data_IF_802269362366
#
_entry.id   IF_802269362366
#
_cell.length_a   1.000
_cell.length_b   1.000
_cell.length_c   1.000
_cell.angle_alpha   90.00
_cell.angle_beta   90.00
_cell.angle_gamma   90.00
#
_symmetry.space_group_name_H-M   'P 1'
#
loop_
_entity.id
_entity.type
_entity.pdbx_description
1 polymer ?
#
# COMPACT_ATOMS: atom_id res chain seq x y z
N UNK A 1 2.89 19.03 -14.24
CA UNK A 1 1.94 18.66 -13.46
C UNK A 1 1.63 20.01 -12.32
N UNK A 2 0.46 20.13 -12.22
CA UNK A 2 -0.06 21.18 -11.55
C UNK A 2 0.56 21.09 -10.37
N UNK A 3 1.10 22.44 -9.15
CA UNK A 3 1.73 22.23 -8.73
C UNK A 3 0.70 21.65 -7.07
N UNK A 4 -0.50 21.95 -7.43
CA UNK A 4 -1.73 21.40 -6.40
C UNK A 4 -1.72 19.77 -6.71
N UNK A 5 -1.54 19.16 -7.76
CA UNK A 5 -1.11 18.02 -7.53
C UNK A 5 0.45 16.88 -6.38
N UNK A 6 0.88 17.93 -6.81
CA UNK A 6 2.24 17.71 -6.10
C UNK A 6 1.87 17.83 -4.54
N UNK A 7 1.09 19.11 -4.05
CA UNK A 7 1.30 19.03 -2.85
C UNK A 7 0.26 18.21 -1.97
N UNK A 8 -1.06 17.47 -2.57
CA UNK A 8 -1.71 17.04 -2.46
C UNK A 8 -0.88 15.58 -2.25
N UNK A 9 -0.62 15.11 -3.05
CA UNK A 9 0.61 13.77 -2.71
C UNK A 9 1.44 14.16 -1.70
N UNK A 10 2.34 15.22 -1.60
CA UNK A 10 3.11 15.31 0.04
C UNK A 10 2.36 15.41 1.07
N UNK A 11 1.57 15.80 1.16
CA UNK A 11 0.60 16.12 2.44
C UNK A 11 -0.36 14.60 2.24
N UNK A 12 -1.13 14.15 1.50
CA UNK A 12 -2.05 12.86 1.80
C UNK A 12 -1.32 11.19 1.61
N UNK A 13 0.01 11.56 1.17
CA UNK A 13 0.98 10.29 1.06
C UNK A 13 2.40 10.04 1.43
N UNK A 14 2.92 11.39 1.92
CA UNK A 14 4.23 11.26 2.12
C UNK A 14 5.06 11.23 1.01
N UNK A 15 4.75 12.20 -0.47
CA UNK A 15 5.38 11.76 -1.14
C UNK A 15 6.31 13.00 -2.32
N UNK A 16 7.37 12.84 -1.74
CA UNK A 16 8.69 13.94 -1.84
C UNK A 16 9.38 13.74 -3.40
N UNK A 17 10.13 15.15 -3.64
CA UNK A 17 11.16 14.57 -4.69
C UNK A 17 12.87 15.00 -3.88
N UNK A 18 13.38 14.22 -4.61
CA UNK A 18 14.60 14.03 -3.82
C UNK A 18 15.50 15.46 -3.49
N UNK A 19 15.40 16.11 -3.98
CA UNK A 19 16.34 18.12 -3.60
C UNK A 19 15.48 18.53 -2.23
N UNK A 20 14.43 18.02 -1.84
CA UNK A 20 13.39 18.19 -1.09
C UNK A 20 13.53 16.92 0.41
N UNK A 21 13.90 15.70 0.30
CA UNK A 21 14.49 15.19 1.59
C UNK A 21 15.57 13.71 0.88
N UNK A 22 16.02 13.67 1.47
CA UNK A 22 17.68 12.63 1.19
C UNK A 22 17.11 11.21 1.40
N UNK A 23 16.94 10.56 0.64
CA UNK A 23 17.02 8.82 0.33
C UNK A 23 17.88 8.19 1.47
N UNK A 24 17.02 7.61 2.00
CA UNK A 24 18.07 6.30 3.18
C UNK A 24 18.10 5.38 2.09
N UNK A 25 17.56 4.14 1.58
CA UNK A 25 17.60 3.26 0.59
C UNK A 25 16.61 3.33 -0.49
N UNK A 26 17.70 3.66 -1.82
CA UNK A 26 16.63 3.06 -3.36
C UNK A 26 15.86 1.63 -3.30
N UNK A 27 14.91 2.05 -4.04
CA UNK A 27 13.98 0.82 -4.20
C UNK A 27 14.77 -0.61 -4.68
N UNK A 28 15.31 -0.16 -5.40
CA UNK A 28 16.07 -0.87 -6.71
C UNK A 28 17.29 -1.53 -5.15
N UNK A 29 17.63 -1.09 -4.63
CA UNK A 29 18.91 -1.66 -3.96
C UNK A 29 18.05 -2.66 -2.42
N UNK A 30 16.65 -1.82 -2.22
CA UNK A 30 15.84 -2.96 -1.51
C UNK A 30 15.07 -4.18 -1.71
N UNK A 31 15.95 -4.32 -3.22
CA UNK A 31 15.55 -5.96 -4.22
C UNK A 31 16.89 -6.40 -4.12
N UNK A 32 17.87 -6.48 -3.98
CA UNK A 32 18.95 -7.26 -3.15
C UNK A 32 19.12 -7.70 -1.85
N UNK A 33 19.09 -8.73 -1.96
CA UNK A 33 19.14 -10.00 -0.35
C UNK A 33 19.80 -8.96 0.38
N UNK A 34 20.77 -9.00 0.08
CA UNK A 34 21.93 -8.49 1.41
C UNK A 34 21.28 -7.00 2.07
N UNK A 35 21.38 -6.07 0.89
CA UNK A 35 21.30 -5.00 0.97
C UNK A 35 19.52 -5.19 2.07
N UNK A 36 18.48 -5.75 1.65
CA UNK A 36 17.06 -5.98 2.52
C UNK A 36 17.45 -6.37 3.62
N UNK A 37 18.27 -7.51 3.81
CA UNK A 37 18.08 -8.19 5.64
C UNK A 37 18.77 -6.94 6.10
N UNK A 38 20.03 -5.79 5.47
CA UNK A 38 20.72 -5.17 6.21
C UNK A 38 19.48 -3.80 6.74
N UNK A 39 19.00 -3.47 5.98
CA UNK A 39 17.46 -2.63 6.10
C UNK A 39 16.71 -2.91 6.62
N UNK A 40 16.20 -3.86 6.77
CA UNK A 40 15.04 -4.56 7.76
C UNK A 40 15.65 -4.91 9.21
N UNK A 41 16.88 -5.45 9.59
CA UNK A 41 17.35 -5.41 10.75
C UNK A 41 17.53 -4.14 11.28
N UNK A 42 17.79 -2.66 10.54
CA UNK A 42 17.73 -1.90 11.33
C UNK A 42 16.39 -1.11 11.26
N UNK A 43 15.34 -1.72 10.60
CA UNK A 43 14.24 -0.56 10.39
C UNK A 43 13.45 -1.74 12.03
N UNK A 44 13.92 -2.66 11.86
CA UNK A 44 13.66 -3.66 13.00
C UNK A 44 13.45 -3.32 14.28
N UNK A 45 15.20 -2.50 14.69
CA UNK A 45 15.68 -1.74 15.59
C UNK A 45 14.54 -0.35 15.88
N UNK A 46 14.58 0.02 14.74
CA UNK A 46 13.86 1.41 15.22
C UNK A 46 12.54 1.32 15.44
N UNK A 47 11.63 0.34 14.80
CA UNK A 47 10.47 0.24 15.53
C UNK A 47 10.17 -0.97 16.73
N UNK A 48 11.44 -1.30 16.98
CA UNK A 48 11.48 -2.14 17.94
C UNK A 48 10.30 -3.21 17.58
N UNK A 49 10.30 -3.99 16.25
CA UNK A 49 10.00 -5.43 15.87
C UNK A 49 10.42 -6.65 16.98
N UNK A 50 10.20 -7.39 17.21
CA UNK A 50 10.81 -8.73 17.93
C UNK A 50 11.47 -9.89 16.78
N UNK A 51 10.92 -9.24 15.29
CA UNK A 51 11.67 -10.19 14.74
C UNK A 51 11.38 -9.37 13.15
N UNK A 52 11.95 -10.23 12.00
CA UNK A 52 12.12 -9.51 11.00
C UNK A 52 10.93 -9.67 10.33
N UNK A 53 10.18 -11.00 10.61
CA UNK A 53 8.51 -11.36 9.96
C UNK A 53 7.77 -9.76 9.83
N UNK A 54 7.32 -9.20 11.26
CA UNK A 54 7.14 -8.47 12.00
C UNK A 54 7.73 -6.60 11.65
N UNK A 55 8.64 -6.72 11.41
CA UNK A 55 9.60 -5.82 10.60
C UNK A 55 8.67 -5.60 8.91
N UNK A 56 9.26 -6.33 7.94
CA UNK A 56 8.69 -6.99 6.83
C UNK A 56 6.92 -6.82 6.68
N UNK A 57 6.17 -7.06 8.01
CA UNK A 57 4.94 -6.53 7.82
C UNK A 57 4.40 -5.24 7.91
N UNK A 58 5.43 -4.76 8.78
CA UNK A 58 5.11 -3.08 9.16
C UNK A 58 5.73 -2.43 7.78
N UNK A 59 6.77 -2.81 7.17
CA UNK A 59 7.33 -2.24 6.19
C UNK A 59 6.50 -2.48 4.64
N UNK A 60 6.01 -3.47 4.65
CA UNK A 60 4.98 -3.66 3.50
C UNK A 60 3.72 -2.89 4.02
N UNK A 61 2.86 -2.13 4.55
CA UNK A 61 2.01 -1.66 5.31
C UNK A 61 2.47 -0.32 4.77
N UNK A 62 3.66 -0.04 5.21
CA UNK A 62 3.71 1.81 4.91
C UNK A 62 4.21 1.86 3.60
N UNK A 63 4.93 0.77 2.67
CA UNK A 63 5.36 0.93 1.26
C UNK A 63 3.69 1.12 0.26
N UNK A 64 3.01 0.10 0.61
CA UNK A 64 1.28 -0.03 -0.28
C UNK A 64 1.07 1.54 0.31
N UNK A 65 1.12 1.88 1.37
CA UNK A 65 0.13 3.09 1.47
C UNK A 65 1.35 4.56 0.54
N UNK A 66 1.92 4.22 0.71
CA UNK A 66 3.17 5.31 -0.40
C UNK A 66 2.87 5.29 -1.76
N UNK A 67 2.93 4.02 -2.51
CA UNK A 67 2.84 3.50 -3.66
C UNK A 67 1.34 3.28 -4.20
N UNK A 68 0.61 2.34 -3.41
CA UNK A 68 -0.45 1.86 -4.12
C UNK A 68 -1.51 3.22 -3.59
N UNK A 69 -2.25 3.69 -2.87
CA UNK A 69 -2.73 4.61 -2.08
C UNK A 69 -2.49 6.01 -3.02
N UNK A 70 -1.34 6.30 -3.42
CA UNK A 70 -1.10 7.66 -3.72
C UNK A 70 -1.52 7.46 -5.34
N UNK A 71 -1.46 6.37 -6.16
CA UNK A 71 -1.41 5.69 -7.33
C UNK A 71 -2.72 5.71 -7.56
N UNK A 72 -3.42 5.05 -6.85
CA UNK A 72 -5.27 4.78 -6.80
C UNK A 72 -6.18 6.05 -6.43
N UNK A 73 -5.76 6.89 -5.50
CA UNK A 73 -6.24 7.87 -5.46
C UNK A 73 -5.75 9.37 -6.68
N UNK A 74 -4.65 9.33 -7.45
CA UNK A 74 -4.01 10.14 -8.23
C UNK A 74 -5.55 9.72 -9.94
N UNK A 75 -5.35 7.83 -10.20
CA UNK A 75 -6.30 7.72 -11.05
C UNK A 75 -7.25 8.30 -11.00
N UNK A 76 -8.18 8.10 -9.98
CA UNK A 76 -9.83 8.58 -9.40
C UNK A 76 -9.54 10.38 -9.92
N UNK A 77 -8.80 10.71 -8.93
CA UNK A 77 -9.13 12.34 -8.56
C UNK A 77 -8.74 12.60 -9.70
N UNK A 78 -7.26 12.86 -10.26
CA UNK A 78 -6.84 13.56 -11.23
C UNK A 78 -6.84 13.21 -12.51
N UNK A 79 -7.18 11.88 -12.98
CA UNK A 79 -6.98 10.76 -13.48
C UNK A 79 -5.69 11.01 -14.96
N UNK A 80 -4.58 10.97 -13.62
CA UNK A 80 -3.40 10.81 -14.30
C UNK A 80 -2.28 10.22 -12.91
N UNK A 81 -1.32 9.94 -13.05
CA UNK A 81 -0.50 9.31 -11.96
C UNK A 81 0.75 9.76 -12.41
N UNK A 82 1.55 9.84 -11.08
CA UNK A 82 3.24 9.81 -11.08
C UNK A 82 3.70 8.54 -11.46
N UNK A 83 4.63 8.44 -12.37
CA UNK A 83 5.93 7.13 -12.49
C UNK A 83 6.22 6.90 -11.19
N UNK A 84 5.79 5.48 -10.35
CA UNK A 84 6.41 5.03 -8.97
C UNK A 84 7.18 4.07 -9.75
N UNK A 85 7.56 3.50 -10.83
CA UNK A 85 8.65 2.54 -11.09
C UNK A 85 9.77 2.22 -9.61
N UNK A 86 9.99 1.26 -9.38
CA UNK A 86 11.35 0.76 -8.50
C UNK A 86 12.25 1.60 -8.82
N UNK A 87 12.91 1.74 -9.79
CA UNK A 87 13.81 2.66 -10.39
C UNK A 87 14.15 4.22 -9.87
N UNK A 88 12.93 5.08 -10.02
CA UNK A 88 12.55 5.99 -9.47
C UNK A 88 12.20 6.33 -8.52
N UNK A 89 12.10 5.36 -7.60
CA UNK A 89 11.74 5.50 -6.04
C UNK A 89 12.82 5.34 -4.87
N UNK A 90 12.92 6.27 -4.17
CA UNK A 90 13.80 6.22 -2.62
C UNK A 90 12.45 5.89 -1.37
N UNK A 91 13.35 5.33 -0.69
CA UNK A 91 12.24 5.21 0.73
C UNK A 91 13.45 6.29 1.46
N UNK A 92 13.14 7.54 2.35
CA UNK A 92 13.86 8.56 3.23
C UNK A 92 13.93 7.83 4.70
N UNK A 93 14.94 8.07 5.53
CA UNK A 93 14.82 7.65 6.92
C UNK A 93 13.44 7.61 7.81
N UNK A 94 12.51 8.89 7.37
CA UNK A 94 11.28 8.28 8.28
C UNK A 94 10.38 7.59 7.61
N UNK A 95 10.93 7.09 6.05
CA UNK A 95 10.24 6.25 5.62
C UNK A 95 8.62 6.60 4.51
N UNK A 96 9.22 7.73 4.29
CA UNK A 96 8.25 8.62 2.94
C UNK A 96 8.63 7.93 1.65
N UNK A 97 8.35 8.46 0.56
CA UNK A 97 8.51 7.99 -0.83
C UNK A 97 9.58 9.27 -0.93
N UNK A 98 10.92 9.24 -1.58
CA UNK A 98 11.19 9.78 -2.53
C UNK A 98 11.45 9.55 -4.19
N UNK A 99 11.16 10.56 -4.82
CA UNK A 99 11.66 10.66 -6.09
C UNK A 99 13.11 10.55 -6.59
N UNK A 100 13.64 10.20 -7.09
CA UNK A 100 14.73 10.18 -7.33
C UNK A 100 15.07 11.71 -8.88
N UNK A 101 16.18 12.60 -8.66
CA UNK A 101 16.46 13.41 -9.87
C UNK A 101 16.07 12.86 -10.99
N UNK A 102 15.62 13.68 -11.91
CA UNK A 102 15.82 13.30 -13.75
C UNK A 102 14.39 11.97 -13.49
N UNK A 103 14.25 11.56 -12.43
CA UNK A 103 13.13 10.36 -12.71
C UNK A 103 11.61 10.57 -12.48
N UNK A 104 11.35 11.99 -12.44
CA UNK A 104 9.94 12.77 -11.94
C UNK A 104 8.88 12.68 -13.86
N UNK A 105 8.47 11.79 -13.28
CA UNK A 105 7.29 11.65 -14.93
C UNK A 105 5.83 11.04 -14.47
N UNK A 106 5.07 12.44 -15.04
CA UNK A 106 3.87 12.30 -14.38
C UNK A 106 2.98 11.96 -16.18
N UNK A 107 2.06 11.01 -15.93
CA UNK A 107 1.13 10.50 -17.11
C UNK A 107 -0.13 10.73 -16.95
N UNK A 108 -0.80 11.44 -17.98
CA UNK A 108 -2.28 11.77 -18.31
C UNK A 108 -2.45 11.00 -19.13
N UNK A 109 -4.15 10.58 -19.12
CA UNK A 109 -4.54 9.89 -20.07
C UNK A 109 -4.87 10.58 -20.72
N UNK A 110 -4.01 10.79 -22.59
CA UNK A 110 -4.18 11.92 -23.08
C UNK A 110 -4.54 11.07 -24.75
N UNK A 111 -4.37 9.80 -25.22
CA UNK A 111 -4.68 9.29 -26.23
C UNK A 111 -4.70 7.41 -26.47
N UNK A 112 -5.08 7.04 -25.03
CA UNK A 112 -5.40 5.78 -24.72
C UNK A 112 -7.27 5.74 -24.36
N UNK A 113 -8.13 4.63 -24.88
CA UNK A 113 -9.13 4.53 -23.72
C UNK A 113 -8.51 4.45 -22.26
N UNK A 114 -9.10 5.53 -21.61
CA UNK A 114 -9.05 4.95 -20.66
C UNK A 114 -8.73 3.50 -19.42
N UNK A 115 -9.27 2.67 -20.14
CA UNK A 115 -9.48 1.49 -19.97
C UNK A 115 -8.11 0.50 -19.90
N UNK A 116 -7.66 1.11 -20.90
CA UNK A 116 -6.17 0.48 -21.69
C UNK A 116 -5.16 1.11 -20.72
N UNK A 117 -5.27 2.58 -20.50
CA UNK A 117 -4.54 3.28 -19.73
C UNK A 117 -4.49 2.32 -18.31
N UNK A 118 -5.61 2.16 -17.75
CA UNK A 118 -6.01 1.77 -16.48
C UNK A 118 -5.12 0.58 -15.94
N UNK A 119 -5.34 -0.42 -17.25
CA UNK A 119 -4.57 -1.97 -17.19
C UNK A 119 -3.29 -1.47 -17.16
N UNK A 120 -2.65 -0.31 -18.08
CA UNK A 120 -1.24 -0.34 -18.09
C UNK A 120 -0.61 0.24 -16.86
N UNK A 121 -1.30 1.13 -16.37
CA UNK A 121 -0.89 1.34 -14.61
C UNK A 121 -1.23 0.68 -13.88
N UNK A 122 -1.99 0.23 -13.74
CA UNK A 122 -1.98 -1.20 -12.63
C UNK A 122 -1.15 -2.64 -12.99
N UNK A 123 -1.16 -2.82 -13.77
CA UNK A 123 0.06 -3.89 -14.22
C UNK A 123 1.33 -3.53 -13.58
N UNK A 124 1.41 -2.06 -14.13
CA UNK A 124 3.05 -1.77 -13.68
C UNK A 124 3.08 -1.43 -12.39
N UNK A 125 2.09 -0.75 -11.78
CA UNK A 125 2.15 -0.60 -10.16
C UNK A 125 1.98 -2.21 -9.47
N UNK A 126 1.38 -2.97 -9.98
CA UNK A 126 1.60 -4.43 -9.15
C UNK A 126 2.63 -5.47 -9.82
N UNK A 127 2.71 -5.77 -10.78
CA UNK A 127 3.56 -6.53 -11.50
C UNK A 127 5.12 -6.30 -11.13
N UNK A 128 5.08 -4.89 -11.44
CA UNK A 128 7.06 -3.84 -11.47
C UNK A 128 7.34 -4.02 -10.44
N UNK A 129 6.33 -3.32 -9.63
CA UNK A 129 6.75 -2.52 -8.48
C UNK A 129 6.29 -3.07 -6.91
N UNK A 130 5.46 -3.50 -7.00
CA UNK A 130 4.81 -4.08 -5.63
C UNK A 130 4.79 -6.00 -5.54
N UNK A 131 5.12 -6.66 -6.55
CA UNK A 131 5.57 -8.07 -6.22
C UNK A 131 6.65 -7.98 -6.10
N UNK A 132 7.81 -7.49 -6.29
CA UNK A 132 8.90 -7.53 -6.57
C UNK A 132 9.30 -7.20 -5.16
N UNK A 133 9.07 -6.36 -4.29
CA UNK A 133 9.41 -5.48 -3.25
C UNK A 133 8.64 -6.95 -2.45
N UNK A 134 7.40 -7.43 -2.02
CA UNK A 134 6.87 -8.00 -1.45
C UNK A 134 7.41 -9.16 -1.33
N UNK A 135 7.88 -9.82 -2.67
CA UNK A 135 8.84 -10.93 -3.13
C UNK A 135 10.24 -10.81 -2.39
N UNK A 136 10.84 -10.01 -2.21
CA UNK A 136 12.12 -9.71 -1.45
C UNK A 136 11.61 -9.97 0.00
N UNK A 137 10.93 -9.11 0.63
CA UNK A 137 10.24 -9.09 2.21
C UNK A 137 10.10 -10.56 2.10
N UNK A 138 9.02 -11.61 1.98
CA UNK A 138 8.99 -12.74 2.02
C UNK A 138 10.23 -13.70 2.16
N UNK A 139 11.17 -13.13 1.19
CA UNK A 139 12.45 -14.11 1.07
C UNK A 139 13.50 -13.94 2.03
N UNK A 140 13.23 -12.54 2.96
CA UNK A 140 14.34 -12.06 3.59
C UNK A 140 14.07 -12.62 5.37
N UNK A 141 12.43 -12.35 4.83
CA UNK A 141 11.74 -12.36 6.66
C UNK A 141 11.20 -13.52 7.13
N UNK A 142 10.70 -14.53 6.08
CA UNK A 142 9.63 -15.11 5.94
C UNK A 142 8.26 -15.38 6.51
N UNK A 143 7.86 -14.04 6.30
CA UNK A 143 6.51 -13.39 6.79
C UNK A 143 5.70 -14.13 5.50
N UNK A 144 4.54 -14.39 5.97
CA UNK A 144 3.77 -14.97 4.57
C UNK A 144 3.12 -14.43 3.66
N UNK A 145 2.96 -14.78 2.48
CA UNK A 145 2.53 -13.96 1.53
C UNK A 145 1.21 -13.77 1.37
N UNK A 146 0.38 -14.12 2.08
CA UNK A 146 -0.95 -13.83 2.13
C UNK A 146 -1.24 -12.65 3.48
N UNK A 147 -0.22 -12.52 4.19
CA UNK A 147 -0.02 -11.37 5.21
C UNK A 147 0.41 -9.95 4.75
N UNK A 148 1.23 -10.31 3.58
CA UNK A 148 1.70 -8.99 2.57
C UNK A 148 0.68 -8.18 1.53
N UNK A 149 -0.20 -9.12 1.23
CA UNK A 149 -1.15 -9.30 0.35
C UNK A 149 -2.22 -8.45 0.75
N UNK A 150 -2.75 -9.10 1.84
CA UNK A 150 -3.51 -8.30 2.60
C UNK A 150 -3.22 -7.04 3.10
N UNK A 151 -1.92 -6.96 2.92
CA UNK A 151 -1.17 -5.46 3.96
C UNK A 151 -1.85 -4.50 2.65
N UNK A 152 -1.87 -4.53 1.05
CA UNK A 152 -1.26 -4.01 -0.09
C UNK A 152 -3.25 -3.70 -0.53
N UNK A 153 -4.21 -5.40 -0.01
CA UNK A 153 -5.27 -4.71 -0.19
C UNK A 153 -6.15 -3.88 1.09
N UNK A 154 -5.56 -3.96 2.03
CA UNK A 154 -6.35 -2.98 3.22
C UNK A 154 -5.69 -1.54 2.79
N UNK A 155 -4.98 -1.22 1.99
CA UNK A 155 -4.85 -0.02 1.44
C UNK A 155 -5.40 0.22 0.08
N UNK A 156 -5.88 -0.47 -0.74
CA UNK A 156 -6.37 -0.05 -1.28
C UNK A 156 -8.01 0.24 -0.72
N UNK A 157 -8.65 -0.73 -0.29
CA UNK A 157 -10.09 -0.96 0.53
C UNK A 157 -9.70 1.12 1.53
N UNK A 158 -8.61 1.34 2.11
CA UNK A 158 -8.77 2.48 2.66
C UNK A 158 -8.64 3.55 1.79
N UNK A 159 -7.95 3.88 1.03
CA UNK A 159 -8.32 4.90 0.07
C UNK A 159 -9.28 4.73 -0.92
N UNK A 160 -10.24 4.15 -1.38
CA UNK A 160 -10.99 4.35 -2.02
C UNK A 160 -12.51 4.92 -0.84
N UNK A 161 -12.38 3.91 0.44
CA UNK A 161 -13.47 4.84 1.40
C UNK A 161 -12.79 6.19 1.56
N UNK A 162 -11.66 6.69 2.10
CA UNK A 162 -11.48 7.60 2.03
C UNK A 162 -11.62 8.87 0.48
N UNK A 163 -11.44 8.33 -0.45
CA UNK A 163 -12.07 9.24 -1.50
C UNK A 163 -14.03 9.40 -1.55
N UNK A 164 -14.54 8.09 -1.02
CA UNK A 164 -15.91 7.82 -1.08
C UNK A 164 -16.79 9.08 0.31
N UNK A 165 -15.71 9.47 1.14
CA UNK A 165 -15.89 10.37 1.92
C UNK A 165 -15.59 11.76 1.58
N UNK A 166 -15.05 11.92 0.26
CA UNK A 166 -15.00 13.18 -0.71
C UNK A 166 -16.18 13.57 -1.32
N UNK A 167 -16.67 15.04 -0.98
CA UNK A 167 -17.47 15.14 -2.28
C UNK A 167 -17.08 15.06 -3.12
N UNK A 168 -17.42 14.35 -4.53
CA UNK A 168 -16.74 14.14 -5.76
C UNK A 168 -17.92 14.62 -6.60
N UNK A 169 -17.26 14.38 -7.42
CA UNK A 169 -18.02 15.37 -9.05
C UNK A 169 -18.29 13.73 -9.74
N UNK A 170 -19.81 13.62 -10.03
CA UNK A 170 -20.33 12.33 -10.52
C UNK A 170 -19.36 11.46 -11.37
N UNK A 171 -18.24 11.70 -12.50
CA UNK A 171 -17.39 11.75 -13.22
C UNK A 171 -16.04 10.20 -12.25
N UNK A 172 -15.89 11.45 -11.24
CA UNK A 172 -14.78 10.73 -10.36
C UNK A 172 -15.25 9.58 -9.57
N UNK A 173 -17.02 9.72 -9.23
CA UNK A 173 -17.44 8.46 -8.76
C UNK A 173 -16.99 7.41 -9.94
N UNK A 174 -17.67 7.77 -11.13
CA UNK A 174 -17.79 6.81 -12.03
C UNK A 174 -16.44 5.94 -11.84
N UNK A 175 -15.45 7.07 -12.05
CA UNK A 175 -14.06 6.32 -12.28
C UNK A 175 -13.53 5.40 -10.95
N UNK A 176 -13.93 5.69 -9.64
CA UNK A 176 -14.17 4.38 -8.35
C UNK A 176 -14.65 3.84 -8.75
N UNK A 177 -15.87 3.47 -9.12
CA UNK A 177 -16.46 2.36 -9.32
C UNK A 177 -15.49 1.26 -10.55
N UNK A 178 -15.50 1.94 -11.46
CA UNK A 178 -14.84 1.43 -12.53
C UNK A 178 -13.29 0.35 -12.25
N UNK A 179 -12.41 1.45 -11.92
CA UNK A 179 -11.24 0.91 -11.39
C UNK A 179 -11.51 -0.35 -10.20
N UNK A 180 -12.28 -0.07 -9.39
CA UNK A 180 -12.73 -0.83 -7.85
C UNK A 180 -13.17 -2.36 -8.73
N UNK A 181 -14.25 -2.36 -9.49
CA UNK A 181 -14.74 -3.63 -10.10
C UNK A 181 -13.52 -4.18 -10.98
N UNK A 182 -12.55 -3.36 -11.86
CA UNK A 182 -11.69 -3.64 -12.66
C UNK A 182 -10.61 -4.79 -11.47
N UNK A 183 -9.91 -4.05 -10.59
CA UNK A 183 -8.89 -4.62 -9.44
C UNK A 183 -9.56 -5.98 -8.83
N UNK A 184 -10.72 -5.84 -8.38
CA UNK A 184 -11.57 -7.15 -7.94
C UNK A 184 -11.42 -8.11 -9.06
N UNK A 185 -11.74 -7.97 -10.24
CA UNK A 185 -12.40 -9.15 -10.94
C UNK A 185 -10.69 -9.27 -11.88
N UNK A 186 -9.87 -8.34 -11.72
CA UNK A 186 -8.78 -8.57 -12.65
C UNK A 186 -8.01 -10.10 -11.96
N UNK A 187 -7.46 -10.87 -13.84
CA UNK A 187 -7.06 -11.95 -13.68
C UNK A 187 -5.27 -11.82 -12.55
N UNK A 188 -5.11 -13.15 -12.88
CA UNK A 188 -3.90 -12.83 -12.19
C UNK A 188 -2.41 -12.60 -12.69
N UNK A 189 -2.93 -12.27 -13.77
CA UNK A 189 -2.11 -11.40 -14.89
C UNK A 189 -1.48 -10.41 -14.84
N UNK A 190 -2.46 -9.34 -14.18
CA UNK A 190 -2.16 -8.17 -13.67
C UNK A 190 -1.26 -8.09 -12.77
N UNK A 191 -1.01 -9.01 -11.57
CA UNK A 191 0.44 -9.02 -10.62
C UNK A 191 1.09 -10.07 -11.00
N UNK A 192 1.08 -10.57 -12.62
CA UNK A 192 2.21 -11.60 -12.88
C UNK A 192 1.97 -12.68 -11.67
N UNK A 193 1.28 -13.18 -11.55
CA UNK A 193 0.62 -14.15 -10.57
C UNK A 193 -0.47 -15.06 -11.42
N UNK A 194 -0.25 -16.48 -10.66
CA UNK A 194 -1.57 -17.23 -11.38
C UNK A 194 -2.94 -17.24 -10.93
N UNK A 195 -3.23 -16.65 -10.03
CA UNK A 195 -4.54 -16.43 -9.58
C UNK A 195 -4.67 -14.33 -8.81
N UNK A 196 -5.32 -13.32 -9.16
CA UNK A 196 -5.70 -12.63 -8.11
C UNK A 196 -5.08 -12.47 -6.45
N UNK A 197 -4.04 -11.50 -6.03
CA UNK A 197 -3.89 -12.49 -4.91
C UNK A 197 -4.68 -11.16 -3.67
N UNK A 198 -5.60 -10.39 -4.26
CA UNK A 198 -5.60 -9.27 -3.31
C UNK A 198 -7.84 -9.77 -3.45
N UNK A 199 -7.99 -10.48 -4.17
CA UNK A 199 -9.54 -10.44 -4.91
C UNK A 199 -10.56 -10.60 -3.49
N UNK A 200 -9.93 -11.65 -2.71
CA UNK A 200 -10.82 -11.92 -1.41
C UNK A 200 -10.78 -10.84 -0.47
N UNK A 201 -9.83 -9.88 -0.33
CA UNK A 201 -9.41 -9.08 0.85
C UNK A 201 -10.01 -7.44 0.54
N UNK A 202 -10.20 -7.45 -1.05
CA UNK A 202 -11.34 -6.13 -1.42
C UNK A 202 -12.61 -6.19 -1.09
N UNK A 203 -12.79 -4.86 -0.48
CA UNK A 203 -14.71 -5.29 -0.09
C UNK A 203 -15.13 -3.82 -0.73
N UNK A 204 -16.79 -4.24 -1.04
CA UNK A 204 -16.92 -3.99 -1.91
C UNK A 204 -18.28 -2.77 -1.12
N UNK A 205 -19.29 -1.55 -1.98
CA UNK A 205 -20.30 -1.60 -1.44
C UNK A 205 -19.87 -1.11 0.21
N UNK A 206 -20.94 -1.41 1.06
CA UNK A 206 -21.25 -1.14 2.60
C UNK A 206 -19.84 -1.69 3.28
N UNK A 207 -20.26 -2.75 2.71
CA UNK A 207 -18.57 -3.17 3.01
C UNK A 207 -17.41 -2.49 3.60
N UNK A 208 -17.21 -1.59 2.45
CA UNK A 208 -15.81 -0.92 1.97
C UNK A 208 -16.23 0.02 3.08
N UNK A 209 -17.73 0.68 3.15
CA UNK A 209 -17.43 1.80 4.80
C UNK A 209 -17.53 1.62 5.86
N UNK A 210 -18.06 -0.25 6.38
CA UNK A 210 -17.92 -0.33 7.73
C UNK A 210 -16.26 -0.92 8.16
N UNK A 211 -15.30 -0.83 6.98
CA UNK A 211 -14.39 -1.48 7.58
C UNK A 211 -14.11 -2.28 8.13
N UNK A 212 -14.56 -3.61 7.94
CA UNK A 212 -14.21 -5.32 8.03
C UNK A 212 -13.05 -5.50 8.67
N UNK A 213 -13.02 -6.00 9.42
CA UNK A 213 -12.11 -7.35 10.12
C UNK A 213 -10.95 -7.79 8.96
N UNK A 214 -9.64 -7.73 9.07
CA UNK A 214 -9.19 -8.21 8.05
C UNK A 214 -9.19 -9.90 8.75
N UNK A 215 -8.37 -10.90 7.45
CA UNK A 215 -8.85 -12.22 7.46
C UNK A 215 -7.33 -12.76 7.97
N UNK A 216 -6.19 -12.19 7.75
CA UNK A 216 -5.16 -12.08 8.56
C UNK A 216 -4.27 -10.92 9.13
N UNK A 217 -3.51 -11.44 10.62
CA UNK A 217 -2.94 -10.53 11.35
C UNK A 217 -1.65 -9.92 10.87
N UNK A 218 -1.71 -8.15 10.92
CA UNK A 218 -0.62 -7.99 10.10
C UNK A 218 0.84 -7.97 11.34
N UNK A 219 0.41 -8.57 12.70
CA UNK A 219 1.48 -8.22 13.15
C UNK A 219 1.61 -7.41 13.81
N UNK A 220 1.16 -5.93 14.15
CA UNK A 220 1.18 -4.33 14.43
C UNK A 220 1.24 -4.97 16.44
N UNK A 221 0.48 -5.92 16.40
CA UNK A 221 0.45 -6.22 17.98
C UNK A 221 1.71 -6.84 18.77
N UNK A 222 2.32 -7.08 18.05
CA UNK A 222 3.69 -7.34 18.37
C UNK A 222 4.48 -6.37 18.77
N UNK A 223 4.56 -5.16 18.20
CA UNK A 223 5.30 -4.17 18.47
C UNK A 223 5.36 -3.78 20.26
N UNK A 224 6.59 -3.12 20.92
CA UNK A 224 6.83 -2.87 21.83
C UNK A 224 5.45 -2.29 22.36
N UNK A 225 4.64 -2.22 23.92
CA UNK A 225 3.64 -1.67 24.03
C UNK A 225 4.32 -0.52 24.45
N UNK A 226 4.11 0.51 24.42
CA UNK A 226 3.77 2.22 24.85
C UNK A 226 3.20 2.00 26.19
N UNK A 227 3.44 3.19 26.46
CA UNK A 227 2.62 3.53 28.04
C UNK A 227 0.87 3.69 27.95
N UNK A 228 0.48 2.95 26.57
CA UNK A 228 -0.94 2.93 26.68
C UNK A 228 -1.16 1.26 26.26
N UNK A 229 -0.54 0.63 26.89
CA UNK A 229 -0.45 -1.05 26.45
C UNK A 229 -0.37 -1.15 24.96
N UNK A 230 -0.66 -2.85 24.48
CA UNK A 230 -0.76 -3.32 23.22
C UNK A 230 -2.10 -2.14 22.23
N UNK A 231 -0.93 -2.06 20.91
CA UNK A 231 -1.62 -1.36 20.31
C UNK A 231 -2.29 -2.38 18.92
N UNK A 232 -3.43 -2.45 18.88
CA UNK A 232 -4.04 -3.60 18.00
C UNK A 232 -4.41 -2.46 16.47
N UNK A 233 -4.18 -2.53 15.34
CA UNK A 233 -4.72 -1.92 14.27
C UNK A 233 -6.50 -1.92 14.21
N UNK A 234 -7.27 -1.13 13.76
CA UNK A 234 -7.97 -0.51 13.68
C UNK A 234 -9.38 -2.04 13.04
N UNK A 235 -9.00 -2.86 12.83
CA UNK A 235 -9.31 -3.25 12.14
C UNK A 235 -8.90 -5.47 12.14
N UNK A 236 -8.01 -5.08 13.19
CA UNK A 236 -7.54 -6.70 14.19
C UNK A 236 -8.17 -7.60 14.09
N UNK A 237 -7.95 -8.65 14.04
CA UNK A 237 -9.08 -10.15 14.10
C UNK A 237 -8.81 -10.49 14.84
N UNK A 238 -7.50 -10.01 15.63
CA UNK A 238 -7.32 -10.82 17.11
C UNK A 238 -7.95 -10.26 18.29
N UNK A 239 -8.16 -8.72 17.97
CA UNK A 239 -9.12 -7.80 18.93
C UNK A 239 -10.22 -8.70 18.98
N UNK A 240 -10.88 -8.61 17.83
CA UNK A 240 -12.68 -8.53 17.40
C UNK A 240 -12.53 -10.32 18.25
N UNK A 241 -11.87 -11.25 18.02
CA UNK A 241 -11.97 -12.54 18.58
C UNK A 241 -11.75 -12.24 20.15
N UNK A 242 -10.92 -11.62 20.75
CA UNK A 242 -11.09 -11.58 22.08
C UNK A 242 -12.27 -10.76 22.63
N UNK A 243 -13.01 -9.95 21.89
CA UNK A 243 -14.14 -9.18 22.38
C UNK A 243 -15.38 -9.83 22.06
N UNK A 244 -15.32 -11.42 21.31
CA UNK A 244 -16.45 -11.86 20.85
C UNK A 244 -16.07 -12.95 22.43
N UNK A 245 -15.03 -13.49 22.41
CA UNK A 245 -15.18 -14.71 23.78
C UNK A 245 -15.10 -13.91 24.61
N UNK A 246 -15.00 -12.36 25.20
CA UNK A 246 -15.50 -12.01 26.55
C UNK A 246 -17.53 -12.00 26.63
N UNK A 247 -17.75 -11.45 25.70
CA UNK A 247 -19.08 -11.41 25.31
C UNK A 247 -19.63 -13.22 25.72
N UNK A 248 -19.00 -14.04 24.93
CA UNK A 248 -19.75 -15.21 25.46
C UNK A 248 -19.62 -15.85 27.25
N UNK A 249 -18.55 -15.22 27.49
CA UNK A 249 -18.31 -15.67 28.87
C UNK A 249 -19.31 -14.88 30.09
N UNK A 250 -19.87 -13.65 29.51
CA UNK A 250 -21.03 -12.96 30.18
C UNK A 250 -22.51 -13.26 30.45
N UNK A 251 -22.42 -14.06 29.85
CA UNK A 251 -23.88 -15.04 29.54
C UNK A 251 -24.07 -16.69 29.91
#
# INVERSE_FOLDING_TARGET
MNSNVMNKLKTNFDIYLEHEMPKDIAITDLLDEEKCLSFLQKYMQEIKAPNLSVAASMLSKRYAYLVVSSTLYSMVVFNGVLNLSVKACALTKERKLCIQAGMYKWQDVKSLEREEWREKVLHHLFSTNIKPVLNILKKTSHVPSSILWENVAIRINSVYRKILAEELEPVKIKRLNSDFNFLKNASGDLFNLKENPIKHYLKIGEELKLNPCRQTCCLNYKLEENAKGIVYCNNCPIKSNQTKARNQCDE
#
